data_IF_757768171458
#
_entry.id   IF_757768171458
#
_cell.length_a   1.000
_cell.length_b   1.000
_cell.length_c   1.000
_cell.angle_alpha   90.00
_cell.angle_beta   90.00
_cell.angle_gamma   90.00
#
_symmetry.space_group_name_H-M   'P 1'
#
loop_
_entity.id
_entity.type
_entity.pdbx_description
1 polymer ?
#
# COMPACT_ATOMS: atom_id res chain seq x y z
N UNK A 1 -57.66 -3.60 11.05
CA UNK A 1 -56.37 -2.89 12.41
C UNK A 1 -55.04 -3.50 12.30
N UNK A 2 -54.48 -4.69 12.22
CA UNK A 2 -53.52 -5.40 12.33
C UNK A 2 -52.65 -5.23 10.79
N UNK A 3 -53.33 -5.33 9.63
CA UNK A 3 -53.14 -5.22 8.48
C UNK A 3 -52.81 -4.14 8.60
N UNK A 4 -53.17 -3.13 8.56
CA UNK A 4 -52.79 -1.49 8.50
C UNK A 4 -51.64 -1.34 9.42
N UNK A 5 -51.41 -1.84 10.66
CA UNK A 5 -50.15 -1.66 11.08
C UNK A 5 -48.74 -2.45 10.97
N UNK A 6 -49.01 -3.43 9.99
CA UNK A 6 -47.60 -4.28 9.41
C UNK A 6 -47.20 -3.11 8.04
N UNK A 7 -48.09 -2.50 7.77
CA UNK A 7 -47.63 -2.03 6.72
C UNK A 7 -47.33 -0.95 7.07
N UNK A 8 -47.60 0.20 7.95
CA UNK A 8 -46.55 0.81 8.76
C UNK A 8 -45.21 0.74 9.44
N UNK A 9 -45.26 -0.55 10.25
CA UNK A 9 -43.81 -0.85 10.32
C UNK A 9 -42.76 -1.03 9.18
N UNK A 10 -43.06 -1.54 8.07
CA UNK A 10 -41.82 -1.81 6.73
C UNK A 10 -42.23 -0.40 6.29
N UNK A 11 -42.62 0.50 6.13
CA UNK A 11 -42.46 2.05 5.78
C UNK A 11 -41.74 2.47 6.95
N UNK A 12 -42.07 2.21 8.43
CA UNK A 12 -40.71 3.35 9.15
C UNK A 12 -39.17 2.60 9.29
N UNK A 13 -39.05 1.35 8.83
CA UNK A 13 -37.59 0.74 8.55
C UNK A 13 -36.82 1.12 7.21
N UNK A 14 -37.94 1.80 6.19
CA UNK A 14 -37.57 2.01 5.28
C UNK A 14 -37.11 4.06 5.10
N UNK A 15 -37.64 4.20 5.82
CA UNK A 15 -37.63 6.15 5.36
C UNK A 15 -36.92 6.25 7.29
N UNK A 16 -36.57 5.44 8.01
CA UNK A 16 -35.59 6.12 8.52
C UNK A 16 -34.31 6.18 8.26
N UNK A 17 -33.62 7.74 8.33
CA UNK A 17 -32.71 8.40 7.94
C UNK A 17 -31.95 7.68 8.48
N UNK A 18 -30.81 6.21 8.09
CA UNK A 18 -30.15 5.94 8.35
C UNK A 18 -28.67 7.02 8.71
N UNK A 19 -28.94 7.62 9.89
CA UNK A 19 -27.48 8.43 10.11
C UNK A 19 -26.33 7.69 10.33
N UNK A 20 -26.15 7.53 8.56
CA UNK A 20 -24.66 6.59 8.29
C UNK A 20 -23.57 8.36 8.27
N UNK A 21 -23.32 7.80 9.71
CA UNK A 21 -22.24 8.48 10.41
C UNK A 21 -21.20 8.13 9.80
N UNK A 22 -20.47 8.79 7.90
CA UNK A 22 -19.60 8.88 7.74
C UNK A 22 -18.41 8.29 9.09
N UNK A 23 -17.82 7.39 9.54
CA UNK A 23 -17.07 7.38 10.48
C UNK A 23 -15.57 7.87 9.77
N UNK A 24 -15.89 8.63 10.21
CA UNK A 24 -14.25 9.65 9.39
C UNK A 24 -13.58 9.38 10.83
N UNK A 25 -13.00 7.85 11.34
CA UNK A 25 -11.44 7.22 11.30
C UNK A 25 -10.72 7.66 10.40
N UNK A 26 -9.18 8.33 10.74
CA UNK A 26 -8.30 8.55 10.39
C UNK A 26 -8.03 7.46 9.13
N UNK A 27 -7.71 7.57 8.05
CA UNK A 27 -7.98 6.79 6.85
C UNK A 27 -6.24 5.79 7.68
N UNK A 28 -6.61 4.54 7.77
CA UNK A 28 -5.60 3.59 8.73
C UNK A 28 -5.11 3.06 7.14
N UNK A 29 -3.79 4.15 6.53
CA UNK A 29 -2.90 3.53 5.63
C UNK A 29 -2.25 2.83 5.96
N UNK A 30 -2.20 2.34 7.13
CA UNK A 30 -1.22 0.78 7.72
C UNK A 30 -1.70 -0.77 6.69
N UNK A 31 -3.29 -0.76 6.31
CA UNK A 31 -3.68 -1.41 5.62
C UNK A 31 -2.91 -1.43 4.24
N UNK A 32 -3.10 -0.44 3.67
CA UNK A 32 -2.13 -0.21 2.71
C UNK A 32 -0.76 -0.62 2.19
N UNK A 33 0.08 0.40 3.41
CA UNK A 33 1.13 0.06 3.71
C UNK A 33 1.57 -1.18 3.48
N UNK A 34 0.74 -1.96 4.56
CA UNK A 34 1.21 -3.66 4.49
C UNK A 34 1.22 -4.09 3.03
N UNK A 35 0.16 -3.68 2.26
CA UNK A 35 -0.36 -4.71 1.10
C UNK A 35 1.12 -4.13 0.29
N UNK A 36 1.63 -3.30 0.06
CA UNK A 36 2.65 -2.97 -1.38
C UNK A 36 4.33 -3.43 -0.19
N UNK A 37 4.20 -2.72 0.38
CA UNK A 37 5.30 -3.85 1.45
C UNK A 37 5.65 -4.95 1.24
N UNK A 38 4.28 -5.68 1.62
CA UNK A 38 4.20 -7.19 1.53
C UNK A 38 4.50 -7.84 0.14
N UNK A 39 3.80 -7.23 -0.72
CA UNK A 39 4.06 -7.43 -2.17
C UNK A 39 5.16 -7.73 -2.72
N UNK A 40 5.59 -6.36 -2.46
CA UNK A 40 7.43 -6.22 -2.89
C UNK A 40 8.08 -7.54 -2.19
N UNK A 41 8.11 -7.40 -0.80
CA UNK A 41 8.67 -8.42 -0.65
C UNK A 41 8.80 -9.74 -0.77
N UNK A 42 7.79 -10.01 -0.91
CA UNK A 42 7.33 -11.91 -2.38
C UNK A 42 7.77 -11.59 -3.09
N UNK A 43 7.51 -10.44 -4.20
CA UNK A 43 7.99 -10.93 -5.11
C UNK A 43 9.63 -10.68 -5.55
N UNK A 44 10.25 -10.12 -4.56
CA UNK A 44 11.63 -10.11 -4.38
C UNK A 44 12.38 -11.44 -3.76
N UNK A 45 11.48 -12.06 -2.93
CA UNK A 45 11.67 -13.17 -2.32
C UNK A 45 11.61 -14.27 -3.39
N UNK A 46 10.39 -14.12 -4.36
CA UNK A 46 10.30 -15.12 -5.34
C UNK A 46 11.41 -14.96 -6.21
N UNK A 47 11.93 -13.94 -6.41
CA UNK A 47 13.05 -13.53 -7.71
C UNK A 47 14.29 -14.33 -7.18
N UNK A 48 14.55 -14.12 -5.64
CA UNK A 48 15.81 -14.64 -4.94
C UNK A 48 15.87 -15.80 -5.07
N UNK A 49 15.05 -16.40 -4.93
CA UNK A 49 14.58 -18.33 -4.95
C UNK A 49 14.62 -18.38 -6.31
N UNK A 50 14.25 -18.05 -7.01
CA UNK A 50 15.10 -18.61 -8.95
C UNK A 50 16.85 -18.35 -9.18
N UNK A 51 17.20 -17.70 -8.31
CA UNK A 51 18.63 -17.59 -8.11
C UNK A 51 18.96 -15.98 -8.67
N UNK A 52 18.16 -15.36 -8.77
CA UNK A 52 18.33 -13.57 -9.57
C UNK A 52 19.01 -13.06 -8.29
N UNK A 53 20.22 -12.51 -8.88
CA UNK A 53 20.60 -11.23 -8.05
C UNK A 53 19.88 -10.11 -7.30
N UNK A 54 20.30 -9.25 -6.21
CA UNK A 54 19.80 -8.29 -5.42
C UNK A 54 18.87 -7.38 -6.31
N UNK A 55 19.87 -6.66 -7.48
CA UNK A 55 19.66 -5.74 -8.57
C UNK A 55 18.82 -6.02 -9.19
N UNK A 56 18.79 -7.38 -9.70
CA UNK A 56 17.84 -7.41 -10.65
C UNK A 56 16.28 -7.77 -10.19
N UNK A 57 16.48 -8.64 -8.44
CA UNK A 57 14.88 -8.90 -8.06
C UNK A 57 14.55 -7.74 -7.19
N UNK A 58 15.09 -6.60 -7.49
CA UNK A 58 14.47 -5.57 -6.50
C UNK A 58 14.24 -4.59 -7.88
N UNK A 59 14.44 -4.43 -9.40
CA UNK A 59 13.96 -3.76 -10.14
C UNK A 59 13.08 -5.13 -10.67
N UNK A 60 13.06 -6.16 -10.50
CA UNK A 60 12.07 -7.12 -10.99
C UNK A 60 10.76 -6.70 -10.10
N UNK A 61 10.72 -6.72 -8.88
CA UNK A 61 9.97 -6.61 -7.45
C UNK A 61 9.34 -5.18 -7.81
N UNK A 62 9.92 -4.02 -8.14
CA UNK A 62 8.93 -2.60 -8.25
C UNK A 62 8.18 -2.81 -9.72
N UNK A 63 8.21 -3.42 -10.83
CA UNK A 63 7.69 -3.47 -11.78
C UNK A 63 6.56 -4.55 -11.84
N UNK A 64 6.97 -5.54 -10.88
CA UNK A 64 5.45 -6.29 -10.37
C UNK A 64 4.82 -5.83 -9.21
N UNK A 65 5.22 -4.43 -8.56
CA UNK A 65 4.05 -4.27 -7.44
C UNK A 65 3.99 -2.80 -8.55
N UNK A 66 3.18 -2.27 -7.27
CA UNK A 66 2.43 -0.59 -7.75
C UNK A 66 3.45 0.08 -7.10
N UNK A 67 4.17 -0.26 -6.53
CA UNK A 67 5.26 0.92 -5.78
C UNK A 67 5.42 2.28 -6.61
N UNK A 68 5.27 1.93 -7.84
CA UNK A 68 5.78 3.14 -8.91
C UNK A 68 4.57 3.79 -9.32
N UNK A 69 3.48 3.13 -8.73
CA UNK A 69 1.98 3.66 -8.93
C UNK A 69 0.78 4.51 -7.80
N UNK A 70 1.40 4.07 -6.79
CA UNK A 70 0.82 4.26 -5.80
C UNK A 70 1.49 5.92 -5.19
N UNK A 71 0.41 7.27 -5.07
CA UNK A 71 0.86 8.14 -4.85
C UNK A 71 1.18 8.27 -2.91
N UNK A 72 2.16 7.89 -2.74
CA UNK A 72 2.41 8.16 -1.44
C UNK A 72 2.05 9.05 -0.56
N UNK A 73 2.07 9.67 0.74
CA UNK A 73 2.01 10.55 1.34
C UNK A 73 3.70 11.26 1.27
N UNK A 74 3.77 11.93 0.84
CA UNK A 74 4.92 12.89 0.94
C UNK A 74 5.56 13.53 2.80
N UNK A 75 5.98 12.37 3.25
CA UNK A 75 6.37 12.18 4.56
C UNK A 75 7.13 10.92 4.95
N UNK A 76 8.58 11.48 5.09
CA UNK A 76 9.89 10.49 5.36
C UNK A 76 9.35 9.33 6.30
N UNK A 77 8.78 10.03 7.12
CA UNK A 77 8.31 8.78 8.64
C UNK A 77 7.64 8.04 7.52
N UNK A 78 6.67 7.84 6.81
CA UNK A 78 5.65 6.71 6.07
C UNK A 78 6.83 5.85 5.46
N UNK A 79 7.38 6.94 4.63
CA UNK A 79 8.81 5.72 4.00
C UNK A 79 9.38 4.79 4.78
N UNK A 80 10.08 5.39 5.82
CA UNK A 80 10.49 5.09 6.93
C UNK A 80 10.09 3.27 7.29
N UNK A 81 8.70 3.65 8.08
CA UNK A 81 7.84 2.74 8.58
C UNK A 81 7.64 1.77 7.39
N UNK A 82 7.54 1.59 6.22
CA UNK A 82 7.44 1.07 5.09
C UNK A 82 8.48 0.07 4.83
N UNK A 83 9.81 0.87 4.82
CA UNK A 83 10.94 -0.09 4.23
C UNK A 83 11.20 -1.28 5.68
N UNK A 84 10.57 -0.73 6.70
CA UNK A 84 11.00 -1.60 7.84
C UNK A 84 10.33 -2.56 8.10
N UNK A 85 8.97 -2.05 7.11
CA UNK A 85 7.80 -3.30 7.32
C UNK A 85 8.66 -4.10 6.27
N UNK A 86 8.89 -3.55 5.45
CA UNK A 86 9.00 -4.53 3.85
C UNK A 86 10.20 -5.21 4.16
N UNK A 87 11.18 -4.87 4.81
CA UNK A 87 12.46 -5.27 4.65
C UNK A 87 12.50 -6.64 5.76
N UNK A 88 11.58 -6.19 7.02
CA UNK A 88 11.23 -7.71 7.64
C UNK A 88 10.94 -8.76 7.24
N UNK A 89 9.42 -8.35 6.27
CA UNK A 89 9.45 -9.65 5.58
C UNK A 89 10.41 -10.09 4.30
N UNK A 90 11.11 -9.28 3.80
CA UNK A 90 12.12 -10.01 3.54
C UNK A 90 13.05 -10.52 4.55
N UNK A 91 13.32 -10.21 5.36
CA UNK A 91 14.02 -11.43 5.90
C UNK A 91 13.95 -12.49 6.40
N UNK A 92 12.19 -12.41 6.97
CA UNK A 92 11.54 -13.50 7.34
C UNK A 92 11.84 -14.79 6.06
N UNK A 93 11.55 -14.60 4.80
CA UNK A 93 10.67 -15.52 3.99
C UNK A 93 12.36 -15.42 3.14
N UNK A 94 13.14 -15.12 2.89
CA UNK A 94 14.77 -15.36 1.94
C UNK A 94 15.59 -14.20 2.47
N UNK A 95 16.05 -14.15 4.07
CA UNK A 95 16.80 -13.69 4.70
C UNK A 95 18.15 -14.31 4.74
N UNK A 96 18.26 -14.91 4.20
CA UNK A 96 19.62 -16.35 4.15
C UNK A 96 19.58 -16.15 2.80
N UNK A 97 19.04 -15.84 2.10
CA UNK A 97 19.78 -15.83 0.31
C UNK A 97 20.41 -14.06 -0.17
N UNK A 98 20.61 -13.24 1.14
CA UNK A 98 20.55 -11.91 1.11
C UNK A 98 21.54 -11.62 2.05
N UNK A 99 22.96 -10.64 0.91
CA UNK A 99 23.95 -10.38 2.47
C UNK A 99 23.55 -8.80 3.11
N UNK A 100 24.09 -8.80 3.93
CA UNK A 100 24.08 -6.92 4.46
C UNK A 100 24.18 -6.03 3.67
N UNK A 101 24.66 -5.58 2.71
CA UNK A 101 25.46 -4.75 1.59
C UNK A 101 23.89 -4.70 0.58
N UNK A 102 23.46 -5.85 0.11
CA UNK A 102 22.28 -6.14 -0.72
C UNK A 102 20.93 -5.73 0.08
N UNK A 103 20.97 -5.60 1.32
CA UNK A 103 19.76 -5.02 2.08
C UNK A 103 19.43 -3.55 2.43
N UNK A 104 21.12 -3.18 2.23
CA UNK A 104 21.06 -1.48 1.87
C UNK A 104 21.12 -0.92 1.07
N UNK A 105 21.63 -1.87 -0.23
CA UNK A 105 21.54 -0.84 -1.27
C UNK A 105 19.84 -0.98 -1.84
N UNK A 106 19.53 -2.28 -1.59
CA UNK A 106 17.98 -2.41 -1.24
C UNK A 106 16.96 -1.51 -0.56
N UNK A 107 17.42 -0.51 0.70
CA UNK A 107 16.68 0.03 0.99
C UNK A 107 17.23 1.36 0.25
N UNK A 108 18.66 1.51 -0.31
CA UNK A 108 18.19 3.26 -1.15
C UNK A 108 17.32 3.35 -1.94
N UNK A 109 17.44 2.01 -2.79
CA UNK A 109 16.67 1.82 -4.18
C UNK A 109 15.08 2.12 -3.79
N UNK A 110 14.44 1.46 -2.60
CA UNK A 110 13.44 1.21 -2.51
C UNK A 110 12.87 2.49 -1.73
N UNK A 111 14.15 3.31 -1.44
CA UNK A 111 13.31 4.93 -0.78
C UNK A 111 13.25 5.68 -1.46
N UNK A 112 14.16 5.67 -2.85
CA UNK A 112 14.35 6.71 -4.00
C UNK A 112 13.27 6.32 -4.84
N UNK A 113 12.67 5.48 -5.20
CA UNK A 113 11.87 4.76 -5.78
C UNK A 113 10.09 5.41 -5.35
N UNK A 114 10.21 5.11 -3.47
CA UNK A 114 8.57 5.16 -2.70
C UNK A 114 9.21 7.45 -3.23
N UNK A 115 10.09 7.95 -2.83
CA UNK A 115 10.15 9.47 -3.21
C UNK A 115 9.95 10.16 -4.31
N UNK A 116 10.04 9.17 -5.73
CA UNK A 116 9.61 9.52 -6.76
C UNK A 116 7.64 8.89 -7.16
N UNK A 117 7.40 8.43 -5.89
CA UNK A 117 6.13 7.45 -6.12
C UNK A 117 5.35 9.00 -5.92
N UNK A 118 5.83 9.30 -4.46
CA UNK A 118 5.16 10.58 -3.46
C UNK A 118 4.75 12.06 -4.31
N UNK A 119 5.28 11.72 -5.22
CA UNK A 119 5.73 12.89 -6.07
C UNK A 119 4.53 12.84 -7.09
N UNK A 120 3.37 13.69 -6.57
CA UNK A 120 2.02 13.74 -7.03
C UNK A 120 1.89 14.60 -8.26
N UNK A 121 2.76 15.54 -8.44
CA UNK A 121 2.85 16.27 -9.81
C UNK A 121 3.31 15.11 -10.82
N UNK A 122 4.09 14.44 -10.83
CA UNK A 122 4.16 13.78 -12.00
C UNK A 122 2.94 12.41 -12.45
N UNK A 123 2.21 12.57 -11.91
CA UNK A 123 1.04 11.58 -11.43
C UNK A 123 -0.53 12.37 -11.70
N UNK A 124 -0.56 13.51 -10.97
CA UNK A 124 -1.81 14.08 -11.10
C UNK A 124 -1.91 14.99 -12.21
N UNK A 125 -2.72 14.76 -13.47
CA UNK A 125 -3.39 15.77 -14.14
C UNK A 125 -2.96 16.92 -13.55
N UNK A 126 -2.09 18.52 -14.04
CA UNK A 126 -2.41 19.76 -14.18
C UNK A 126 -3.86 20.06 -14.92
N UNK A 127 -4.57 20.30 -13.77
CA UNK A 127 -6.17 21.24 -14.34
C UNK A 127 -5.39 22.45 -14.14
N UNK A 128 -4.93 22.83 -15.51
CA UNK A 128 -4.94 24.29 -15.80
C UNK A 128 -6.32 24.79 -15.64
N UNK A 129 -6.49 26.12 -15.13
CA UNK A 129 -7.65 26.57 -15.20
C UNK A 129 -7.31 27.70 -16.26
N UNK A 130 -8.51 27.30 -16.93
CA UNK A 130 -8.68 28.25 -17.99
C UNK A 130 -9.45 29.24 -17.72
#
# INVERSE_FOLDING_TARGET
MILLLSIFLQIFLFFAPNNVYAIQGSLDLSSAQTSVGKRFAKVFCDAKNEGLDSEFASEYALNNTYLKFVAFPDDDQYLNDLWEFTSNNILDNCGDKININDLKELEIFFKEEGIIASNRELYLPTFENN
#
